data_IF_695674624989
#
_entry.id   IF_695674624989
#
_cell.length_a   1.000
_cell.length_b   1.000
_cell.length_c   1.000
_cell.angle_alpha   90.00
_cell.angle_beta   90.00
_cell.angle_gamma   90.00
#
_symmetry.space_group_name_H-M   'P 1'
#
loop_
_entity.id
_entity.type
_entity.pdbx_description
1 polymer ?
#
# COMPACT_ATOMS: atom_id res chain seq x y z
N UNK A 1 0.30 25.50 22.91
CA UNK A 1 1.19 25.19 21.65
C UNK A 1 -0.20 23.87 21.02
N UNK A 2 -1.69 24.92 20.57
CA UNK A 2 -2.57 23.52 20.27
C UNK A 2 -2.04 22.86 18.95
N UNK A 3 -1.73 21.49 18.92
CA UNK A 3 -2.10 20.74 17.69
C UNK A 3 -3.47 20.57 17.56
N UNK A 4 -3.54 21.68 16.40
CA UNK A 4 -4.61 21.76 15.71
C UNK A 4 -3.96 20.84 14.42
N UNK A 5 -3.97 19.34 15.05
CA UNK A 5 -3.94 18.34 14.33
C UNK A 5 -5.71 18.77 13.08
N UNK A 6 -5.21 19.67 11.98
CA UNK A 6 -6.45 19.65 11.18
C UNK A 6 -7.03 18.04 10.67
N UNK A 7 -7.82 17.95 10.99
CA UNK A 7 -9.22 17.50 10.59
C UNK A 7 -9.41 18.45 8.97
N UNK A 8 -8.28 18.19 8.32
CA UNK A 8 -9.29 18.65 6.67
C UNK A 8 -9.90 17.49 6.11
N UNK A 9 -11.19 17.89 6.34
CA UNK A 9 -11.93 16.81 5.81
C UNK A 9 -11.72 16.19 4.56
N UNK A 10 -11.63 14.67 4.41
CA UNK A 10 -11.26 14.19 3.40
C UNK A 10 -11.62 14.92 2.45
N UNK A 11 -10.54 15.22 1.57
CA UNK A 11 -12.04 15.85 -0.02
C UNK A 11 -11.78 14.59 -1.06
N UNK A 12 -12.81 14.82 -1.58
CA UNK A 12 -12.82 13.78 -2.82
C UNK A 12 -11.54 13.12 -3.42
N UNK A 13 -10.70 14.16 -3.38
CA UNK A 13 -9.42 13.87 -4.24
C UNK A 13 -8.62 12.96 -3.37
N UNK A 14 -8.45 13.20 -1.96
CA UNK A 14 -7.87 12.77 -1.18
C UNK A 14 -8.39 11.11 -0.77
N UNK A 15 -9.65 10.85 -1.10
CA UNK A 15 -10.38 9.53 -1.39
C UNK A 15 -9.58 8.62 -2.58
N UNK A 16 -9.21 9.63 -3.96
CA UNK A 16 -9.11 9.17 -4.87
C UNK A 16 -7.39 8.83 -4.48
N UNK A 17 -6.99 9.20 -3.96
CA UNK A 17 -5.25 9.55 -3.58
C UNK A 17 -5.01 8.24 -3.07
N UNK A 18 -5.86 7.58 -2.13
CA UNK A 18 -5.67 6.72 -1.01
C UNK A 18 -6.06 5.52 -1.66
N UNK A 19 -7.19 5.26 -2.95
CA UNK A 19 -6.97 4.22 -3.74
C UNK A 19 -5.89 3.99 -4.85
N UNK A 20 -5.89 4.86 -5.22
CA UNK A 20 -4.36 4.86 -6.51
C UNK A 20 -3.64 4.40 -5.21
N UNK A 21 -2.86 4.75 -3.49
CA UNK A 21 -1.92 4.85 -3.07
C UNK A 21 -1.77 2.88 -3.19
N UNK A 22 -3.47 2.42 -2.69
CA UNK A 22 -3.32 1.07 -2.17
C UNK A 22 -3.14 0.67 -3.00
N UNK A 23 -3.69 0.83 -4.77
CA UNK A 23 -3.40 0.02 -5.87
C UNK A 23 -1.95 0.05 -6.48
N UNK A 24 -1.52 1.09 -6.33
CA UNK A 24 0.28 0.54 -6.41
C UNK A 24 0.88 -0.20 -5.55
N UNK A 25 0.72 0.14 -4.58
CA UNK A 25 1.51 -1.16 -3.59
C UNK A 25 0.95 -2.49 -3.82
N UNK A 26 -0.32 -2.60 -4.06
CA UNK A 26 -0.78 -3.82 -4.26
C UNK A 26 -0.31 -4.48 -5.75
N UNK A 27 0.30 -3.69 -7.02
CA UNK A 27 0.32 -4.22 -7.80
C UNK A 27 2.39 -4.13 -7.67
N UNK A 28 2.71 -3.68 -6.40
CA UNK A 28 4.30 -3.60 -6.32
C UNK A 28 4.48 -4.94 -5.57
N UNK A 29 3.31 -5.52 -4.66
CA UNK A 29 3.88 -6.01 -3.96
C UNK A 29 3.82 -8.07 -4.72
N UNK A 30 2.96 -7.76 -5.54
CA UNK A 30 2.37 -8.78 -6.53
C UNK A 30 3.72 -8.90 -7.74
N UNK A 31 3.86 -7.79 -8.15
CA UNK A 31 5.05 -8.09 -8.90
C UNK A 31 6.74 -8.17 -8.25
N UNK A 32 6.78 -7.76 -6.83
CA UNK A 32 7.89 -8.86 -5.94
C UNK A 32 7.62 -9.69 -5.53
N UNK A 33 6.61 -10.48 -5.43
CA UNK A 33 6.36 -11.52 -4.84
C UNK A 33 6.33 -12.38 -6.11
N UNK A 34 6.07 -12.28 -7.64
CA UNK A 34 6.17 -12.86 -8.66
C UNK A 34 7.39 -13.22 -9.11
N UNK A 35 8.18 -11.75 -8.70
CA UNK A 35 9.91 -11.62 -8.90
C UNK A 35 10.78 -12.60 -8.04
N UNK A 36 10.26 -12.84 -6.39
CA UNK A 36 10.99 -13.77 -5.45
C UNK A 36 10.43 -14.87 -5.28
N UNK A 37 9.23 -15.03 -6.02
CA UNK A 37 8.19 -16.53 -6.05
C UNK A 37 9.57 -17.83 -5.24
N UNK A 38 10.32 -17.94 -5.70
CA UNK A 38 11.34 -18.71 -5.91
C UNK A 38 11.93 -18.87 -4.26
N UNK A 39 12.03 -17.79 -3.80
CA UNK A 39 12.36 -17.53 -2.35
C UNK A 39 11.28 -17.55 -1.47
N UNK A 40 9.94 -17.19 -1.98
CA UNK A 40 8.51 -17.43 -1.17
C UNK A 40 8.30 -18.83 -1.47
N UNK A 41 8.34 -19.60 -2.22
CA UNK A 41 8.25 -20.81 -2.27
C UNK A 41 8.82 -21.90 -1.30
N UNK A 42 10.38 -21.37 -1.29
CA UNK A 42 11.32 -22.04 -0.66
C UNK A 42 10.94 -22.30 1.16
N UNK A 43 10.44 -20.80 1.47
CA UNK A 43 10.00 -20.47 2.55
C UNK A 43 8.54 -21.53 3.08
N UNK A 44 7.58 -21.40 2.32
CA UNK A 44 6.30 -22.13 2.30
C UNK A 44 6.05 -24.10 2.76
N UNK A 45 7.84 -24.06 2.64
CA UNK A 45 8.45 -25.82 2.69
C UNK A 45 8.93 -26.21 3.29
N UNK A 46 8.91 -25.50 4.72
CA UNK A 46 9.60 -25.84 5.80
C UNK A 46 8.71 -25.53 7.21
#
# INVERSE_FOLDING_TARGET
MATEDGLESETPLDEVMEDIRGEVVRRVAAADRDANRDIYDALENE
#
